data_IF_985825563882
#
_entry.id   IF_985825563882
#
_cell.length_a   1.000
_cell.length_b   1.000
_cell.length_c   1.000
_cell.angle_alpha   90.00
_cell.angle_beta   90.00
_cell.angle_gamma   90.00
#
_symmetry.space_group_name_H-M   'P 1'
#
loop_
_entity.id
_entity.type
_entity.pdbx_description
1 polymer ?
#
# COMPACT_ATOMS: atom_id res chain seq x y z
N UNK A 1 17.47 -16.24 33.07
CA UNK A 1 17.08 -15.55 32.32
C UNK A 1 16.14 -16.16 31.40
N UNK A 2 14.84 -15.97 31.21
CA UNK A 2 14.22 -16.98 30.21
C UNK A 2 14.07 -15.67 29.05
N UNK A 3 15.02 -15.75 27.85
CA UNK A 3 14.71 -15.24 26.60
C UNK A 3 13.30 -15.78 26.17
N UNK A 4 12.62 -14.35 26.25
CA UNK A 4 10.90 -14.80 24.89
C UNK A 4 11.55 -14.98 23.90
N UNK A 5 11.04 -15.89 23.10
CA UNK A 5 11.13 -16.17 21.30
C UNK A 5 11.12 -14.66 20.82
N UNK A 6 12.03 -14.38 20.18
CA UNK A 6 11.79 -13.35 19.94
C UNK A 6 10.47 -13.54 18.52
N UNK A 7 9.46 -12.27 18.29
CA UNK A 7 8.30 -12.42 18.10
C UNK A 7 8.39 -12.85 16.46
N UNK A 8 9.57 -12.84 15.59
CA UNK A 8 9.68 -13.16 14.05
C UNK A 8 9.46 -14.66 14.46
N UNK A 9 10.80 -15.47 15.26
CA UNK A 9 10.42 -16.79 15.51
C UNK A 9 9.18 -17.86 15.83
N UNK A 10 8.87 -17.04 16.49
CA UNK A 10 6.83 -17.74 17.27
C UNK A 10 6.14 -17.84 15.50
N UNK A 11 5.97 -17.45 14.41
CA UNK A 11 5.72 -17.02 12.94
C UNK A 11 5.87 -17.36 12.17
N UNK A 12 7.43 -18.33 12.29
CA UNK A 12 8.15 -18.83 11.78
C UNK A 12 7.60 -20.54 10.57
N UNK A 13 6.34 -20.83 11.54
CA UNK A 13 6.04 -22.05 11.31
C UNK A 13 4.39 -21.98 10.60
N UNK A 14 3.96 -21.23 11.00
CA UNK A 14 2.11 -20.29 10.51
C UNK A 14 2.08 -19.74 9.20
N UNK A 15 3.52 -19.34 8.58
CA UNK A 15 2.79 -19.02 7.02
C UNK A 15 2.86 -19.93 6.38
N UNK A 16 1.56 -20.30 6.34
CA UNK A 16 1.12 -21.27 4.54
C UNK A 16 2.01 -20.91 3.69
N UNK A 17 2.72 -21.36 3.24
CA UNK A 17 3.32 -20.56 1.83
C UNK A 17 2.36 -20.56 0.72
N UNK A 18 1.64 -20.01 1.03
CA UNK A 18 0.48 -19.25 -0.30
C UNK A 18 1.22 -19.24 -1.60
N UNK A 19 1.00 -20.24 -2.17
CA UNK A 19 0.91 -20.36 -3.87
C UNK A 19 1.15 -19.46 -4.77
N UNK A 20 2.34 -18.95 -5.23
CA UNK A 20 2.30 -17.44 -5.91
C UNK A 20 1.62 -17.98 -6.88
N UNK A 21 0.11 -17.84 -6.86
CA UNK A 21 -0.88 -17.94 -7.34
C UNK A 21 -0.47 -16.70 -8.39
N UNK A 22 -0.33 -16.53 -9.89
CA UNK A 22 -0.23 -15.41 -11.19
C UNK A 22 -1.21 -14.65 -11.04
N UNK A 23 -0.79 -13.22 -10.69
CA UNK A 23 -2.06 -12.08 -10.71
C UNK A 23 -2.61 -12.37 -11.99
N UNK A 24 -3.74 -12.37 -11.80
CA UNK A 24 -4.53 -12.79 -12.71
C UNK A 24 -4.74 -11.07 -13.65
N UNK A 25 -4.87 -11.79 -15.46
CA UNK A 25 -4.28 -11.01 -16.43
C UNK A 25 -5.14 -9.94 -16.20
N UNK A 26 -6.61 -9.78 -16.06
CA UNK A 26 -7.50 -8.54 -15.49
C UNK A 26 -6.44 -7.58 -14.62
N UNK A 27 -6.19 -7.92 -14.08
CA UNK A 27 -5.53 -7.37 -12.47
C UNK A 27 -4.20 -6.52 -12.66
N UNK A 28 -3.81 -6.98 -13.95
CA UNK A 28 -2.53 -5.87 -14.69
C UNK A 28 -2.68 -4.86 -14.64
N UNK A 29 -3.79 -3.98 -15.30
CA UNK A 29 -4.74 -2.99 -15.29
C UNK A 29 -4.24 -1.89 -13.91
N UNK A 30 -4.61 -3.16 -12.86
CA UNK A 30 -5.01 -1.90 -11.65
C UNK A 30 -3.49 -1.51 -11.18
N UNK A 31 -2.65 -2.68 -10.78
CA UNK A 31 -1.28 -2.68 -10.74
C UNK A 31 -0.40 -1.04 -11.44
N UNK A 32 -0.69 -1.11 -13.00
CA UNK A 32 -0.07 0.09 -13.90
C UNK A 32 -0.89 1.04 -13.23
N UNK A 33 -2.22 0.96 -12.80
CA UNK A 33 -2.48 2.50 -12.86
C UNK A 33 -2.22 3.20 -10.97
N UNK A 34 -2.15 2.29 -10.22
CA UNK A 34 -1.29 2.26 -9.40
C UNK A 34 -0.35 2.99 -9.31
N UNK A 35 0.44 2.34 -10.01
CA UNK A 35 1.96 2.54 -9.94
C UNK A 35 1.84 3.85 -10.44
N UNK A 36 1.56 4.17 -11.69
CA UNK A 36 1.21 5.32 -12.58
C UNK A 36 0.68 6.81 -11.51
N UNK A 37 -0.23 6.18 -10.65
CA UNK A 37 -0.31 7.23 -9.68
C UNK A 37 0.43 7.57 -8.63
N UNK A 38 1.56 6.85 -8.26
CA UNK A 38 2.41 7.28 -7.04
C UNK A 38 2.33 8.65 -6.57
N UNK A 39 2.86 9.42 -7.38
CA UNK A 39 2.71 11.01 -6.96
C UNK A 39 1.70 11.99 -6.84
N UNK A 40 0.58 11.01 -7.06
CA UNK A 40 -0.82 11.54 -7.49
C UNK A 40 -1.07 11.96 -5.66
N UNK A 41 -0.10 11.24 -4.62
CA UNK A 41 -0.39 11.14 -2.96
C UNK A 41 -0.02 12.42 -2.65
N UNK A 42 -0.91 13.20 -1.47
CA UNK A 42 0.03 13.88 -0.69
C UNK A 42 0.73 13.52 0.19
N UNK A 43 2.12 13.62 0.12
CA UNK A 43 3.34 13.14 1.29
C UNK A 43 3.56 14.04 1.88
N UNK A 44 3.53 13.57 3.40
CA UNK A 44 3.49 14.74 4.80
C UNK A 44 5.27 14.42 4.92
N UNK A 45 6.15 15.54 5.32
CA UNK A 45 7.10 15.27 5.61
C UNK A 45 7.82 14.81 6.84
N UNK A 46 6.73 13.79 7.86
CA UNK A 46 7.48 12.69 8.59
C UNK A 46 7.23 11.55 7.91
N UNK A 47 6.74 11.18 6.80
CA UNK A 47 7.06 9.84 5.82
C UNK A 47 5.44 9.36 5.88
N UNK A 48 4.57 10.06 5.86
CA UNK A 48 3.13 9.85 5.68
C UNK A 48 2.48 9.76 4.33
N UNK A 49 1.63 9.53 4.22
CA UNK A 49 0.83 9.67 2.80
C UNK A 49 -0.74 9.84 2.75
N UNK A 50 -1.48 10.68 1.96
CA UNK A 50 -2.83 10.35 1.49
C UNK A 50 -2.67 9.12 0.87
N UNK A 51 -4.13 8.98 0.77
CA UNK A 51 -4.44 8.10 -0.50
C UNK A 51 -4.50 9.24 -1.52
N UNK A 52 -4.50 8.29 -2.87
CA UNK A 52 -4.91 8.73 -4.23
C UNK A 52 -5.75 9.90 -4.03
N UNK A 53 -5.90 11.43 -4.64
CA UNK A 53 -6.97 11.92 -4.91
C UNK A 53 -8.01 11.51 -5.80
N UNK A 54 -9.18 11.11 -5.90
CA UNK A 54 -10.50 11.18 -6.81
C UNK A 54 -10.33 11.72 -8.51
N UNK A 55 -9.62 12.87 -7.97
CA UNK A 55 -9.97 13.50 -9.46
C UNK A 55 -8.40 12.87 -10.18
N UNK A 56 -7.89 12.37 -9.69
CA UNK A 56 -6.79 11.53 -10.51
C UNK A 56 -6.70 10.71 -10.57
N UNK A 57 -7.29 9.57 -10.16
CA UNK A 57 -8.14 8.30 -10.34
C UNK A 57 -8.65 8.64 -11.62
N UNK A 58 -10.08 9.61 -11.45
CA UNK A 58 -10.35 10.05 -12.85
C UNK A 58 -10.37 10.24 -14.04
N UNK A 59 -9.08 11.14 -13.73
CA UNK A 59 -8.49 11.48 -15.14
C UNK A 59 -7.47 10.18 -15.34
N UNK A 60 -6.93 9.51 -15.24
CA UNK A 60 -6.55 8.18 -15.40
C UNK A 60 -7.62 7.55 -16.17
N UNK A 61 -8.49 7.23 -15.69
CA UNK A 61 -10.05 6.32 -15.97
C UNK A 61 -10.42 7.11 -17.50
N UNK A 62 -10.13 8.18 -17.13
CA UNK A 62 -10.47 8.74 -18.55
C UNK A 62 -9.44 8.34 -20.47
N UNK A 63 -8.43 8.88 -19.62
CA UNK A 63 -7.28 8.73 -20.35
C UNK A 63 -7.19 7.43 -21.03
N UNK A 64 -7.58 6.46 -19.96
CA UNK A 64 -7.52 5.24 -20.34
C UNK A 64 -8.89 4.11 -21.19
N UNK A 65 -9.88 5.11 -21.11
CA UNK A 65 -11.13 4.62 -21.55
C UNK A 65 -12.01 4.18 -20.46
N UNK A 66 -11.43 3.71 -19.11
CA UNK A 66 -12.07 3.00 -18.16
C UNK A 66 -13.42 3.91 -17.66
N UNK A 67 -14.44 4.17 -18.54
CA UNK A 67 -15.43 5.04 -18.04
C UNK A 67 -16.67 4.25 -18.50
N UNK A 68 -17.72 4.67 -17.69
CA UNK A 68 -19.07 4.10 -17.69
C UNK A 68 -18.95 3.21 -16.37
N UNK A 69 -19.59 2.03 -16.87
CA UNK A 69 -19.97 0.93 -16.46
C UNK A 69 -18.95 0.88 -15.07
N UNK A 70 -18.41 -0.11 -15.79
CA UNK A 70 -16.53 -0.09 -15.98
C UNK A 70 -15.80 0.41 -14.50
N UNK A 71 -16.18 2.11 -14.53
CA UNK A 71 -15.29 2.90 -14.01
C UNK A 71 -15.71 2.60 -12.23
N UNK A 72 -16.72 2.50 -11.50
CA UNK A 72 -17.10 2.02 -10.14
C UNK A 72 -15.94 0.89 -9.69
N UNK A 73 -16.26 -0.46 -10.28
CA UNK A 73 -15.35 -1.57 -10.18
C UNK A 73 -13.71 -1.08 -10.35
N UNK A 74 -13.60 -0.33 -11.27
CA UNK A 74 -11.77 0.19 -11.38
C UNK A 74 -11.71 0.92 -10.11
N UNK A 75 -12.64 1.72 -9.69
CA UNK A 75 -12.01 3.11 -8.58
C UNK A 75 -11.65 1.78 -7.39
N UNK A 76 -13.20 1.17 -7.24
CA UNK A 76 -13.11 0.20 -5.57
C UNK A 76 -12.09 -0.53 -5.49
N UNK A 77 -11.58 -1.22 -6.94
CA UNK A 77 -10.49 -1.88 -6.54
C UNK A 77 -9.06 -1.04 -6.77
N UNK A 78 -8.89 -0.37 -7.20
CA UNK A 78 -7.75 0.69 -7.23
C UNK A 78 -8.13 1.21 -5.59
N UNK A 79 -9.12 2.09 -4.97
CA UNK A 79 -8.67 2.32 -4.03
C UNK A 79 -8.43 1.64 -2.67
N UNK A 80 -9.15 0.20 -2.46
CA UNK A 80 -8.59 -0.62 -1.56
C UNK A 80 -6.91 -1.16 -1.87
N UNK A 81 -6.30 -1.04 -2.62
CA UNK A 81 -4.66 -1.33 -3.02
C UNK A 81 -4.00 -0.20 -2.58
N UNK A 82 -4.49 1.12 -2.63
CA UNK A 82 -4.38 2.50 -2.12
C UNK A 82 -4.47 2.63 -0.69
N UNK A 83 -5.42 2.43 -0.08
CA UNK A 83 -5.93 2.34 1.53
C UNK A 83 -4.86 1.04 2.31
N UNK A 84 -4.74 0.12 1.29
CA UNK A 84 -3.42 -0.65 2.59
C UNK A 84 -2.25 -0.13 1.89
N UNK A 85 -1.79 0.60 1.21
CA UNK A 85 -0.53 1.18 1.05
C UNK A 85 -0.46 2.36 2.06
N UNK A 86 -1.51 2.65 2.11
CA UNK A 86 -1.41 4.06 3.16
C UNK A 86 -1.47 3.75 4.68
N UNK A 87 -1.96 2.71 4.91
CA UNK A 87 -1.81 1.91 6.40
C UNK A 87 -0.29 1.36 6.63
N UNK A 88 0.08 0.95 5.40
CA UNK A 88 1.93 0.46 5.57
C UNK A 88 2.67 1.46 5.42
N UNK A 89 2.12 2.78 4.90
CA UNK A 89 3.24 3.56 4.73
C UNK A 89 3.37 4.48 6.41
N UNK A 90 1.82 4.67 6.78
CA UNK A 90 2.25 4.71 8.38
C UNK A 90 2.40 4.34 9.02
N UNK A 91 2.48 2.90 8.97
CA UNK A 91 3.08 2.10 10.15
C UNK A 91 4.77 2.36 9.75
N UNK A 92 5.27 1.84 8.79
CA UNK A 92 6.34 2.46 8.17
C UNK A 92 7.15 3.78 8.86
N UNK A 93 6.22 5.15 8.90
CA UNK A 93 6.28 6.41 8.72
C UNK A 93 6.58 6.22 10.53
N UNK A 94 5.51 5.57 11.48
CA UNK A 94 5.95 5.38 12.76
C UNK A 94 7.02 4.87 13.35
N UNK A 95 7.14 3.96 12.62
CA UNK A 95 8.68 2.67 13.04
C UNK A 95 10.09 3.99 12.48
N UNK A 96 9.68 4.48 11.68
CA UNK A 96 11.09 5.26 11.45
C UNK A 96 11.20 6.05 12.17
N UNK A 97 10.28 7.23 13.24
CA UNK A 97 9.87 8.11 14.23
C UNK A 97 10.41 7.67 15.28
N UNK A 98 9.80 6.42 15.81
CA UNK A 98 10.58 5.72 17.11
C UNK A 98 11.89 5.21 16.71
N UNK A 99 12.77 4.92 15.84
CA UNK A 99 13.96 4.72 15.44
C UNK A 99 15.11 5.58 15.87
N UNK A 100 14.20 7.03 15.22
CA UNK A 100 14.97 8.16 15.56
C UNK A 100 15.39 8.87 16.54
N UNK A 101 13.79 8.79 17.58
CA UNK A 101 13.82 9.21 18.92
C UNK A 101 14.60 8.21 19.75
N UNK A 102 15.14 6.72 19.45
CA UNK A 102 15.23 6.24 20.26
C UNK A 102 17.32 6.38 20.45
N UNK A 103 17.37 6.60 18.73
CA UNK A 103 18.91 7.14 18.76
C UNK A 103 19.29 8.48 19.32
N UNK A 104 18.52 9.29 19.16
CA UNK A 104 18.32 10.69 20.02
C UNK A 104 18.74 10.33 21.11
N UNK A 105 18.28 10.14 22.00
CA UNK A 105 18.15 9.59 23.66
C UNK A 105 19.34 8.38 23.90
N UNK A 106 19.65 7.79 23.07
CA UNK A 106 21.18 7.55 23.15
C UNK A 106 22.78 8.08 23.20
#
# INVERSE_FOLDING_TARGET
>A
MDEEPDAAEALGDQIEEIEDDEMPPWAGYLFDAWNALTNDRHRGDMGGCSGIYYQSISAYARDHGLMGDIFPDFYLFLRAMDDEYVAYAAKQAKAAAEKAKRERSA
#
